data_IF_061376283515
#
_entry.id   IF_061376283515
#
_cell.length_a   1.000
_cell.length_b   1.000
_cell.length_c   1.000
_cell.angle_alpha   90.00
_cell.angle_beta   90.00
_cell.angle_gamma   90.00
#
_symmetry.space_group_name_H-M   'P 1'
#
loop_
_entity.id
_entity.type
_entity.pdbx_description
1 polymer ?
#
# COMPACT_ATOMS: atom_id res chain seq x y z
N UNK A 1 -8.23 -8.23 -18.00
CA UNK A 1 -8.43 -8.60 -16.54
C UNK A 1 -7.85 -8.03 -15.67
N UNK A 2 -6.53 -7.87 -15.83
CA UNK A 2 -5.44 -7.02 -14.72
C UNK A 2 -6.25 -5.72 -14.53
N UNK A 3 -6.19 -5.33 -16.13
CA UNK A 3 -6.39 -3.43 -16.38
C UNK A 3 -7.63 -3.04 -15.12
N UNK A 4 -9.06 -4.17 -14.71
CA UNK A 4 -9.86 -4.36 -14.36
C UNK A 4 -9.72 -3.82 -12.72
N UNK A 5 -8.98 -4.65 -12.63
CA UNK A 5 -8.04 -4.79 -11.19
C UNK A 5 -7.50 -3.73 -10.91
N UNK A 6 -6.69 -2.87 -11.65
CA UNK A 6 -6.07 -1.80 -11.60
C UNK A 6 -7.00 -0.42 -11.00
N UNK A 7 -7.32 -0.50 -12.06
CA UNK A 7 -9.06 0.48 -11.75
C UNK A 7 -9.76 0.52 -11.46
N UNK A 8 -10.04 -0.97 -10.84
CA UNK A 8 -10.65 -0.42 -8.88
C UNK A 8 -9.92 -0.34 -8.04
N UNK A 9 -8.53 -0.51 -8.40
CA UNK A 9 -7.52 -0.20 -7.23
C UNK A 9 -7.17 1.24 -7.23
N UNK A 10 -7.64 2.39 -8.73
CA UNK A 10 -7.07 3.55 -8.69
C UNK A 10 -8.50 4.01 -8.23
N UNK A 11 -9.52 3.20 -7.99
CA UNK A 11 -11.09 4.50 -8.23
C UNK A 11 -10.96 4.44 -6.41
N UNK A 12 -10.58 3.03 -5.82
CA UNK A 12 -10.21 2.54 -4.12
C UNK A 12 -9.45 3.70 -3.43
N UNK A 13 -8.18 4.04 -4.46
CA UNK A 13 -7.26 4.89 -3.70
C UNK A 13 -8.15 6.72 -3.62
N UNK A 14 -8.29 6.77 -4.93
CA UNK A 14 -9.20 8.10 -5.43
C UNK A 14 -10.53 8.37 -4.54
N UNK A 15 -10.93 7.75 -3.85
CA UNK A 15 -11.80 7.20 -3.33
C UNK A 15 -11.43 8.03 -1.73
N UNK A 16 -10.67 6.71 -1.37
CA UNK A 16 -10.15 6.75 0.00
C UNK A 16 -9.25 8.14 0.54
N UNK A 17 -7.85 8.39 -0.78
CA UNK A 17 -7.12 9.40 0.04
C UNK A 17 -7.30 10.44 -0.99
N UNK A 18 -8.40 10.66 -1.66
CA UNK A 18 -8.22 12.00 -2.51
C UNK A 18 -7.18 12.53 -3.48
N UNK A 19 -6.74 11.31 -3.90
CA UNK A 19 -5.45 11.41 -5.20
C UNK A 19 -6.44 11.16 -6.56
N UNK A 20 -5.89 12.14 -7.16
CA UNK A 20 -6.48 12.07 -8.49
C UNK A 20 -6.04 10.44 -9.49
N UNK A 21 -7.10 9.93 -10.15
CA UNK A 21 -6.35 8.39 -10.48
C UNK A 21 -5.69 8.69 -11.57
N UNK A 22 -5.59 9.81 -11.97
CA UNK A 22 -4.58 10.22 -13.57
C UNK A 22 -3.33 10.18 -12.53
N UNK A 23 -3.10 10.34 -11.20
CA UNK A 23 -1.31 10.52 -10.98
C UNK A 23 -1.50 9.17 -10.01
N UNK A 24 -2.15 8.29 -10.58
CA UNK A 24 -1.73 6.44 -10.01
C UNK A 24 -1.15 5.37 -11.40
N UNK A 25 0.03 4.88 -11.04
CA UNK A 25 0.12 4.06 -12.03
C UNK A 25 0.17 2.66 -11.20
N UNK A 26 0.66 1.63 -12.02
CA UNK A 26 1.02 0.31 -11.61
C UNK A 26 2.38 0.32 -10.68
N UNK A 27 2.89 1.47 -10.95
CA UNK A 27 4.10 1.28 -10.63
C UNK A 27 4.64 2.25 -9.54
N UNK A 28 3.43 3.55 -9.23
CA UNK A 28 3.17 4.27 -8.30
C UNK A 28 3.32 3.06 -6.65
N UNK A 29 4.72 3.90 -6.14
CA UNK A 29 4.65 4.03 -4.46
C UNK A 29 3.79 4.70 -3.65
N UNK A 30 3.20 3.66 -2.97
CA UNK A 30 2.59 4.08 -2.13
C UNK A 30 3.17 5.20 -1.15
N UNK A 31 3.90 5.03 -0.42
CA UNK A 31 4.51 6.28 0.08
C UNK A 31 5.18 7.65 -0.18
N UNK A 32 5.85 6.77 -1.48
CA UNK A 32 6.94 7.67 -1.85
C UNK A 32 6.40 9.15 -3.10
N UNK A 33 5.35 7.93 -4.05
CA UNK A 33 4.63 8.99 -5.07
C UNK A 33 3.52 9.40 -4.65
N UNK A 34 2.83 8.79 -3.56
CA UNK A 34 1.34 9.14 -3.64
C UNK A 34 1.27 9.82 -2.29
N UNK A 35 2.73 9.99 -1.50
CA UNK A 35 2.16 10.40 -0.06
C UNK A 35 1.11 9.91 1.29
N UNK A 36 1.13 8.42 0.95
CA UNK A 36 0.29 7.94 1.59
C UNK A 36 1.38 7.39 2.97
N UNK A 37 1.41 7.54 3.75
CA UNK A 37 2.13 6.67 5.11
C UNK A 37 1.58 7.14 6.40
N UNK A 38 2.05 6.48 7.45
CA UNK A 38 1.70 6.77 8.80
C UNK A 38 0.34 5.90 9.11
N UNK A 39 -0.75 6.61 9.60
CA UNK A 39 -1.93 5.70 10.43
C UNK A 39 -2.94 6.11 9.23
N UNK A 40 -2.60 7.11 7.84
CA UNK A 40 -2.98 7.12 6.39
C UNK A 40 -3.17 5.48 5.86
N UNK A 41 -1.90 5.28 5.59
CA UNK A 41 -1.28 3.81 5.20
C UNK A 41 -2.37 2.66 5.38
N UNK A 42 -2.06 2.56 7.11
CA UNK A 42 -2.34 1.67 7.79
C UNK A 42 -4.12 1.90 7.78
N UNK A 43 -4.46 2.84 7.42
CA UNK A 43 -6.00 2.82 7.38
C UNK A 43 -6.74 2.24 6.12
N UNK A 44 -5.89 2.86 5.09
CA UNK A 44 -5.84 2.64 3.93
C UNK A 44 -5.98 1.14 3.35
N UNK A 45 -4.70 0.62 4.30
CA UNK A 45 -4.97 -0.92 4.12
C UNK A 45 -5.81 -1.83 4.19
N UNK A 46 -6.06 -1.41 5.85
CA UNK A 46 -7.83 -1.74 6.18
C UNK A 46 -9.01 -2.12 5.62
N UNK A 47 -9.27 -0.84 5.00
CA UNK A 47 -10.24 -0.53 4.10
C UNK A 47 -10.04 -1.61 2.78
N UNK A 48 -8.71 -1.34 2.18
CA UNK A 48 -8.43 -2.61 1.04
C UNK A 48 -8.81 -4.01 1.24
N UNK A 49 -8.31 -4.46 2.20
CA UNK A 49 -8.46 -5.75 2.26
C UNK A 49 -9.79 -5.84 2.81
N UNK A 50 -10.79 -5.16 3.41
CA UNK A 50 -12.38 -5.26 3.69
C UNK A 50 -12.96 -4.98 1.94
N UNK A 51 -12.23 -4.04 1.41
CA UNK A 51 -12.78 -4.03 0.03
C UNK A 51 -12.65 -5.21 -0.92
N UNK A 52 -11.54 -5.47 -1.02
CA UNK A 52 -10.93 -6.56 -2.16
C UNK A 52 -10.90 -7.38 -1.68
N UNK A 53 -11.36 -7.91 -0.25
CA UNK A 53 -11.55 -9.51 0.11
C UNK A 53 -10.22 -10.16 0.45
N UNK A 54 -9.49 -9.29 1.01
CA UNK A 54 -8.13 -9.26 1.03
C UNK A 54 -7.21 -9.44 2.31
N UNK A 55 -6.75 -10.57 2.58
CA UNK A 55 -6.03 -10.70 4.22
C UNK A 55 -4.90 -10.22 4.58
N UNK A 56 -4.49 -8.75 4.94
CA UNK A 56 -3.62 -7.89 5.68
C UNK A 56 -2.93 -8.51 6.68
N UNK A 57 -3.80 -9.44 7.19
CA UNK A 57 -3.53 -9.44 8.71
C UNK A 57 -1.66 -9.75 9.04
N UNK A 58 -1.04 -10.40 8.11
CA UNK A 58 0.15 -10.81 8.67
C UNK A 58 1.01 -9.46 7.35
N UNK A 59 0.77 -8.59 7.22
CA UNK A 59 0.98 -7.18 6.87
C UNK A 59 1.87 -6.83 7.60
N UNK A 60 2.89 -6.31 7.69
CA UNK A 60 4.12 -5.87 8.49
C UNK A 60 4.12 -4.11 8.31
N UNK A 61 3.03 -3.70 8.32
CA UNK A 61 3.06 -1.86 7.67
C UNK A 61 3.98 -1.11 7.98
N UNK A 62 4.54 -1.28 9.21
CA UNK A 62 5.40 -0.44 9.58
C UNK A 62 6.88 -0.53 8.95
N UNK A 63 7.00 -1.58 8.52
CA UNK A 63 8.70 -1.91 7.77
C UNK A 63 8.22 -0.78 6.63
N UNK A 64 7.33 -0.45 5.93
CA UNK A 64 6.78 -0.09 4.73
C UNK A 64 6.65 1.57 4.74
N UNK A 65 6.19 1.61 6.17
CA UNK A 65 5.62 3.04 5.90
C UNK A 65 5.69 3.32 7.21
N UNK A 66 6.66 4.93 7.11
CA UNK A 66 7.50 5.77 8.39
C UNK A 66 5.72 6.04 9.91
N UNK A 67 5.97 5.30 11.14
CA UNK A 67 5.31 5.46 11.77
C UNK A 67 5.43 6.74 12.54
N UNK A 68 4.22 7.33 12.93
CA UNK A 68 4.63 8.51 14.33
C UNK A 68 5.24 8.43 14.82
N UNK A 69 6.18 9.41 15.38
CA UNK A 69 6.45 8.41 16.53
C UNK A 69 7.94 7.67 16.62
N UNK A 70 7.87 7.27 15.93
CA UNK A 70 9.03 6.62 15.79
C UNK A 70 9.88 7.15 14.72
N UNK A 71 9.66 7.94 13.97
CA UNK A 71 10.79 8.34 13.21
C UNK A 71 11.94 9.11 14.22
N UNK A 72 11.04 9.95 15.13
CA UNK A 72 11.88 10.78 15.92
C UNK A 72 12.67 10.08 17.23
N UNK A 73 12.18 9.55 17.18
CA UNK A 73 13.12 8.20 18.52
C UNK A 73 14.20 7.86 17.28
N UNK A 74 13.95 6.74 16.67
CA UNK A 74 14.95 6.66 15.47
C UNK A 74 15.40 7.56 14.68
N UNK A 75 15.52 8.98 14.56
CA UNK A 75 15.79 9.41 13.32
C UNK A 75 16.80 8.96 12.31
N UNK A 76 17.21 8.02 12.53
CA UNK A 76 18.19 6.92 11.15
C UNK A 76 17.52 7.14 10.25
N UNK A 77 18.32 6.68 9.25
CA UNK A 77 18.17 6.75 8.30
C UNK A 77 17.96 5.22 7.76
N UNK A 78 16.57 4.39 6.80
CA UNK A 78 16.70 3.04 7.17
C UNK A 78 16.68 2.83 5.49
N UNK A 79 17.83 2.32 5.51
CA UNK A 79 18.22 1.80 4.21
C UNK A 79 17.43 0.96 3.43
N UNK A 80 17.28 0.00 3.91
CA UNK A 80 16.74 -1.32 3.33
C UNK A 80 14.97 -1.13 3.57
N UNK A 81 14.30 0.30 3.98
CA UNK A 81 13.12 0.37 4.12
C UNK A 81 12.07 -0.21 2.86
N UNK A 82 11.52 -1.34 3.15
CA UNK A 82 10.41 -2.00 2.06
C UNK A 82 9.92 -0.91 1.44
N UNK A 83 9.45 -1.24 -0.06
CA UNK A 83 8.27 -0.08 -0.88
C UNK A 83 7.27 -1.33 -0.96
N UNK A 84 5.98 -0.15 -1.26
CA UNK A 84 4.93 -0.84 -1.54
C UNK A 84 4.34 -0.22 -2.63
N UNK A 85 3.66 -1.13 -3.91
CA UNK A 85 3.09 -0.36 -5.14
C UNK A 85 2.16 -0.76 -5.08
N UNK A 86 1.50 -0.09 -6.32
CA UNK A 86 0.03 -0.65 -6.59
C UNK A 86 -0.13 -1.57 -7.40
N UNK A 87 1.16 -2.25 -8.07
CA UNK A 87 1.30 -3.88 -8.41
C UNK A 87 1.17 -4.45 -7.39
N UNK A 88 1.47 -4.13 -6.21
CA UNK A 88 1.26 -5.41 -4.79
C UNK A 88 0.21 -5.47 -4.40
N UNK A 89 -0.45 -4.37 -4.69
CA UNK A 89 -1.99 -4.64 -4.18
C UNK A 89 -2.79 -5.43 -5.56
N UNK A 90 -2.21 -5.53 -6.78
CA UNK A 90 -2.85 -5.95 -7.54
C UNK A 90 -3.27 -7.20 -7.06
N UNK A 91 -1.43 -7.80 -6.92
CA UNK A 91 -0.85 -9.20 -6.92
C UNK A 91 -1.95 -9.44 -5.51
N UNK A 92 -1.70 -8.74 -4.60
CA UNK A 92 -2.61 -9.22 -3.25
C UNK A 92 -4.48 -9.46 -3.54
N UNK A 93 -4.76 -8.64 -4.27
CA UNK A 93 -6.00 -9.10 -4.87
C UNK A 93 -6.48 -10.60 -5.68
N UNK A 94 -5.65 -11.02 -6.63
CA UNK A 94 -5.37 -12.01 -7.19
C UNK A 94 -5.18 -13.33 -6.05
N UNK A 95 -3.97 -12.72 -5.29
CA UNK A 95 -3.59 -14.04 -4.25
C UNK A 95 -4.28 -14.03 -2.89
N UNK A 96 -5.62 -13.26 -2.87
CA UNK A 96 -6.99 -12.97 -1.47
C UNK A 96 -5.60 -12.40 -0.51
N UNK A 97 -4.27 -12.46 -0.24
CA UNK A 97 -3.60 -11.71 0.92
C UNK A 97 -2.78 -11.26 0.27
N UNK A 98 -1.97 -10.40 1.44
CA UNK A 98 -0.82 -9.72 1.14
C UNK A 98 0.04 -9.74 2.24
N UNK A 99 1.21 -10.17 1.98
CA UNK A 99 2.37 -10.63 2.75
C UNK A 99 3.96 -10.52 2.14
N UNK A 100 5.08 -10.97 3.08
CA UNK A 100 5.98 -10.27 2.56
C UNK A 100 6.16 -11.27 1.56
N UNK A 101 5.73 -12.63 1.20
CA UNK A 101 5.92 -13.76 0.33
C UNK A 101 5.40 -13.30 -1.14
N UNK A 102 4.35 -12.54 -0.95
CA UNK A 102 3.85 -12.05 -2.27
C UNK A 102 4.83 -10.69 -2.62
N UNK A 103 5.27 -10.35 -1.52
CA UNK A 103 6.10 -9.25 -2.12
C UNK A 103 7.41 -9.37 -2.81
N UNK A 104 7.78 -10.18 -2.47
CA UNK A 104 9.02 -10.13 -2.19
C UNK A 104 9.60 -11.34 -3.52
N UNK A 105 8.62 -12.00 -3.56
CA UNK A 105 7.77 -13.34 -4.41
C UNK A 105 7.84 -12.45 -6.00
#
# INVERSE_FOLDING_TARGET
MNENIVEAIKSFIEEHQGILRSRINTQSKIEEDLGITGDDAIEMLIAFGKKFNVDVSHFMAAEYFNAEGTSWIMPTYTPNKKVLTVTHLEKAIIAGKLDESLING
#
